data_IF_299916755179
#
_entry.id   IF_299916755179
#
_cell.length_a   1.000
_cell.length_b   1.000
_cell.length_c   1.000
_cell.angle_alpha   90.00
_cell.angle_beta   90.00
_cell.angle_gamma   90.00
#
_symmetry.space_group_name_H-M   'P 1'
#
loop_
_entity.id
_entity.type
_entity.pdbx_description
1 polymer ?
#
# COMPACT_ATOMS: atom_id res chain seq x y z
N UNK A 1 -7.03 -14.59 -0.28
CA UNK A 1 -5.43 -14.64 0.29
C UNK A 1 -5.38 -13.61 0.74
N UNK A 2 -4.63 -13.02 2.05
CA UNK A 2 -3.83 -11.81 2.66
C UNK A 2 -2.68 -11.19 1.72
N UNK A 3 -2.48 -10.11 1.56
CA UNK A 3 -1.08 -8.99 1.25
C UNK A 3 -0.43 -8.58 2.92
N UNK A 4 0.27 -8.35 3.04
CA UNK A 4 1.03 -8.02 4.39
C UNK A 4 1.99 -6.48 4.30
N UNK A 5 1.04 -5.14 4.23
CA UNK A 5 2.52 -4.39 3.93
C UNK A 5 2.78 -3.39 5.58
N UNK A 6 4.06 -2.99 5.33
CA UNK A 6 4.56 -2.01 6.59
C UNK A 6 5.10 -0.81 6.08
N UNK A 7 5.23 0.47 6.63
CA UNK A 7 6.19 1.09 6.45
C UNK A 7 7.56 1.38 6.20
N UNK A 8 8.32 0.56 7.24
CA UNK A 8 9.62 0.54 7.88
C UNK A 8 10.11 -1.01 7.21
N UNK A 9 11.35 -1.84 6.84
CA UNK A 9 11.61 -2.77 6.64
C UNK A 9 11.51 -3.52 8.44
N UNK A 10 11.80 -3.18 9.09
CA UNK A 10 12.03 -4.18 10.37
C UNK A 10 10.65 -4.48 10.61
N UNK A 11 9.76 -3.64 10.96
CA UNK A 11 7.75 -3.92 11.05
C UNK A 11 7.77 -5.00 9.67
N UNK A 12 7.78 -4.91 8.57
CA UNK A 12 7.25 -5.66 7.58
C UNK A 12 8.11 -7.51 7.43
N UNK A 13 9.58 -7.14 8.10
CA UNK A 13 9.90 -8.44 7.98
C UNK A 13 9.14 -9.36 9.79
N UNK A 14 9.25 -8.47 10.48
CA UNK A 14 7.92 -9.27 11.66
C UNK A 14 6.49 -9.60 11.40
N UNK A 15 6.04 -8.90 10.59
CA UNK A 15 4.81 -10.01 9.90
C UNK A 15 4.96 -10.27 8.35
N UNK A 16 6.15 -11.34 8.44
CA UNK A 16 6.29 -12.05 7.30
C UNK A 16 5.58 -11.26 5.72
N UNK A 17 5.87 -9.94 5.61
CA UNK A 17 5.55 -9.06 4.71
C UNK A 17 6.46 -8.24 4.18
N UNK A 18 6.35 -7.10 3.17
CA UNK A 18 7.33 -6.90 2.82
C UNK A 18 6.58 -4.88 2.96
N UNK A 19 7.73 -4.18 2.29
CA UNK A 19 7.10 -2.29 2.82
C UNK A 19 6.54 -1.90 1.59
N UNK A 20 5.40 -1.29 1.96
CA UNK A 20 4.82 -0.05 0.93
C UNK A 20 5.69 0.33 -0.41
N UNK A 21 6.67 0.90 -0.07
CA UNK A 21 7.54 1.61 -0.82
C UNK A 21 8.29 0.42 -1.51
N UNK A 22 8.51 -0.85 -1.50
CA UNK A 22 9.03 -2.07 -2.26
C UNK A 22 7.96 -2.48 -3.00
N UNK A 23 6.73 -2.27 -2.05
CA UNK A 23 5.54 -3.18 -3.53
C UNK A 23 5.04 -2.16 -4.49
N UNK A 24 5.22 -0.75 -4.32
CA UNK A 24 4.99 0.36 -5.24
C UNK A 24 6.38 0.67 -6.10
N UNK A 25 7.29 -0.49 -5.86
CA UNK A 25 8.33 -0.36 -6.27
C UNK A 25 9.16 1.05 -6.50
N UNK A 26 8.88 1.87 -5.96
CA UNK A 26 9.82 3.04 -5.59
C UNK A 26 10.69 2.84 -4.69
N UNK A 27 11.87 2.19 -4.99
CA UNK A 27 13.30 1.94 -4.44
C UNK A 27 14.09 3.34 -4.97
N UNK A 28 14.57 4.13 -3.88
CA UNK A 28 15.19 5.19 -4.11
C UNK A 28 16.44 5.43 -5.00
N UNK A 29 16.26 4.56 -5.80
CA UNK A 29 17.41 4.98 -7.06
C UNK A 29 16.84 4.42 -8.47
N UNK A 30 15.70 4.19 -8.69
CA UNK A 30 14.92 4.24 -9.89
C UNK A 30 13.86 5.27 -10.43
N UNK A 31 14.16 6.26 -10.71
CA UNK A 31 13.63 7.82 -11.07
C UNK A 31 12.66 6.81 -11.95
N UNK A 32 11.86 5.84 -11.92
CA UNK A 32 10.68 5.89 -13.09
C UNK A 32 9.58 4.89 -12.06
N UNK A 33 9.04 5.92 -11.45
CA UNK A 33 7.23 5.11 -11.13
C UNK A 33 6.68 4.28 -11.93
N UNK A 34 6.10 3.21 -11.23
CA UNK A 34 6.09 1.66 -11.95
C UNK A 34 4.41 2.26 -12.90
N UNK A 35 4.84 2.62 -13.64
CA UNK A 35 4.07 2.86 -15.34
C UNK A 35 2.94 1.30 -15.32
N UNK A 36 1.84 1.34 -14.61
CA UNK A 36 1.17 0.72 -14.47
C UNK A 36 0.16 0.96 -15.94
N UNK A 37 0.07 -0.20 -17.33
CA UNK A 37 -0.55 -0.07 -17.89
C UNK A 37 -1.25 -1.34 -18.03
N UNK A 38 -2.78 -1.10 -18.05
CA UNK A 38 -4.17 -1.96 -17.94
C UNK A 38 -3.84 -2.90 -19.32
N UNK A 39 -4.38 -4.49 -18.57
CA UNK A 39 -4.09 -5.51 -19.41
C UNK A 39 -2.82 -6.48 -19.27
N UNK A 40 -3.60 -7.75 -18.79
CA UNK A 40 -2.44 -8.92 -18.36
C UNK A 40 -1.32 -8.54 -17.82
N UNK A 41 -0.72 -7.33 -16.61
CA UNK A 41 0.14 -7.31 -16.08
C UNK A 41 0.30 -8.36 -15.15
N UNK A 42 1.64 -7.99 -14.75
CA UNK A 42 2.10 -8.91 -13.46
C UNK A 42 1.16 -8.28 -12.52
N UNK A 43 0.67 -7.57 -11.93
CA UNK A 43 -0.21 -6.90 -11.20
C UNK A 43 -1.03 -7.86 -11.06
N UNK A 44 -1.57 -7.80 -12.06
CA UNK A 44 -3.35 -8.24 -12.07
C UNK A 44 -3.68 -9.90 -11.52
N UNK A 45 -2.38 -10.45 -12.36
CA UNK A 45 -2.31 -11.75 -11.60
C UNK A 45 -1.99 -11.87 -10.26
N UNK A 46 -1.06 -11.22 -9.82
CA UNK A 46 -0.70 -10.63 -8.26
C UNK A 46 -1.87 -10.29 -7.40
N UNK A 47 -2.95 -9.70 -7.83
CA UNK A 47 -4.18 -9.16 -7.07
C UNK A 47 -5.16 -10.41 -7.42
N UNK A 48 -5.30 -10.86 -8.42
CA UNK A 48 -6.44 -11.62 -8.46
C UNK A 48 -6.78 -12.50 -7.65
N UNK A 49 -6.05 -12.97 -6.51
CA UNK A 49 -6.26 -13.88 -5.43
C UNK A 49 -6.19 -13.22 -4.22
N UNK A 50 -5.72 -11.57 -3.93
CA UNK A 50 -5.72 -11.25 -2.84
C UNK A 50 -6.80 -10.44 -2.13
N UNK A 51 -7.80 -11.09 -1.33
CA UNK A 51 -8.79 -10.22 -0.85
C UNK A 51 -8.69 -9.73 0.49
N UNK A 52 -7.95 -9.63 1.36
CA UNK A 52 -7.32 -8.69 2.25
C UNK A 52 -6.02 -8.39 2.12
N UNK A 53 -5.83 -6.88 2.53
CA UNK A 53 -4.48 -6.41 3.10
C UNK A 53 -4.33 -5.66 4.19
N UNK A 54 -3.29 -6.32 4.91
CA UNK A 54 -3.10 -5.57 6.34
C UNK A 54 -1.92 -4.62 6.40
N UNK A 55 -2.39 -3.38 6.55
CA UNK A 55 -1.04 -2.41 6.94
C UNK A 55 -1.22 -2.18 8.26
N UNK A 56 0.33 -2.34 8.79
CA UNK A 56 0.66 -2.28 9.93
C UNK A 56 1.17 -0.86 10.03
N UNK A 57 2.05 -0.46 11.41
CA UNK A 57 2.35 1.14 11.54
C UNK A 57 1.20 2.10 11.02
N UNK A 58 0.07 2.08 10.66
CA UNK A 58 -0.59 3.30 10.09
C UNK A 58 -0.41 4.52 10.26
N UNK A 59 -0.01 5.11 11.77
CA UNK A 59 0.52 5.75 12.04
C UNK A 59 1.57 6.63 11.15
N UNK A 60 2.42 6.05 10.70
CA UNK A 60 3.50 6.13 9.77
C UNK A 60 3.04 6.74 8.21
N UNK A 61 1.89 5.71 8.10
CA UNK A 61 1.37 6.05 6.67
C UNK A 61 0.86 7.46 6.34
N UNK A 62 1.00 8.23 5.28
CA UNK A 62 1.18 9.41 4.79
C UNK A 62 -0.42 9.21 3.93
N UNK A 63 -0.77 10.47 3.82
CA UNK A 63 -2.05 10.66 2.78
C UNK A 63 -1.94 10.34 1.18
N UNK A 64 -0.57 10.41 0.87
CA UNK A 64 -0.44 10.83 -0.46
C UNK A 64 0.27 8.78 -0.73
N UNK A 65 0.68 8.63 0.59
CA UNK A 65 1.57 7.31 0.30
C UNK A 65 0.53 6.34 0.16
N UNK A 66 -0.86 6.74 1.14
CA UNK A 66 -2.11 5.71 0.67
C UNK A 66 -2.90 5.57 -0.37
N UNK A 67 -3.12 6.59 -1.18
CA UNK A 67 -3.46 7.19 -2.02
C UNK A 67 -2.41 6.91 -3.39
N UNK A 68 -1.46 6.62 -3.29
CA UNK A 68 -0.80 6.23 -4.51
C UNK A 68 -0.68 4.17 -4.25
N UNK A 69 -1.23 4.02 -3.20
CA UNK A 69 -0.59 2.59 -2.83
C UNK A 69 -2.54 2.01 -3.11
N UNK A 70 -3.68 2.91 -2.67
CA UNK A 70 -5.12 2.92 -3.60
C UNK A 70 -5.13 2.64 -5.39
N UNK A 71 -4.52 3.68 -5.97
CA UNK A 71 -3.96 3.41 -7.50
C UNK A 71 -3.33 2.42 -7.77
N UNK A 72 -2.96 1.90 -7.04
CA UNK A 72 -2.38 0.70 -7.51
C UNK A 72 -2.84 -0.37 -7.62
N UNK A 73 -3.54 -1.03 -6.35
CA UNK A 73 -4.89 -1.72 -5.89
C UNK A 73 -5.42 -1.59 -7.15
N UNK A 74 -6.17 -0.52 -7.69
CA UNK A 74 -7.57 -0.29 -7.99
C UNK A 74 -7.21 -0.82 -9.64
N UNK A 75 -6.09 -0.29 -9.97
CA UNK A 75 -5.64 -0.98 -11.00
C UNK A 75 -4.96 -2.75 -11.21
N UNK A 76 -4.57 -2.99 -9.99
CA UNK A 76 -4.07 -4.65 -10.23
C UNK A 76 -5.57 -5.34 -10.12
N UNK A 77 -6.74 -4.89 -9.28
CA UNK A 77 -7.86 -5.10 -9.74
C UNK A 77 -9.08 -5.26 -10.87
N UNK A 78 -8.66 -4.11 -11.91
CA UNK A 78 -8.94 -3.79 -12.78
C UNK A 78 -10.90 -3.14 -12.05
N UNK A 79 -10.30 -2.43 -11.05
CA UNK A 79 -11.91 -1.87 -10.68
C UNK A 79 -12.03 -0.41 -10.59
N UNK A 80 -12.84 -0.08 -10.47
CA UNK A 80 -13.17 1.66 -10.95
C UNK A 80 -12.63 2.45 -9.66
N UNK A 81 -11.81 3.21 -9.79
CA UNK A 81 -11.05 4.15 -9.32
C UNK A 81 -12.17 4.47 -8.04
N UNK A 82 -13.24 4.82 -8.01
CA UNK A 82 -14.05 5.19 -6.99
C UNK A 82 -14.16 4.15 -6.30
N UNK A 83 -14.17 3.01 -6.14
CA UNK A 83 -13.63 1.66 -5.25
C UNK A 83 -12.71 1.72 -4.55
N UNK A 84 -12.92 2.01 -2.80
CA UNK A 84 -11.70 2.61 -2.44
C UNK A 84 -10.89 0.68 -2.55
N UNK A 85 -9.58 0.92 -2.83
CA UNK A 85 -8.94 -0.57 -2.93
C UNK A 85 -8.85 -1.22 -3.69
N UNK A 86 -9.83 -0.65 -4.82
CA UNK A 86 -10.25 -1.95 -5.67
C UNK A 86 -11.07 -3.26 -5.32
N UNK A 87 -12.03 -3.13 -3.94
CA UNK A 87 -12.68 -3.32 -3.33
C UNK A 87 -12.41 -4.58 -2.52
N UNK A 88 -10.46 -4.50 -2.04
CA UNK A 88 -10.03 -5.12 -1.41
C UNK A 88 -10.23 -4.79 0.52
N UNK A 89 -10.65 -6.10 1.07
CA UNK A 89 -10.94 -5.46 2.53
C UNK A 89 -9.83 -5.41 3.07
N UNK A 90 -9.57 -4.06 3.77
CA UNK A 90 -8.59 -3.48 4.39
C UNK A 90 -8.44 -3.03 5.76
N UNK A 91 -7.29 -4.00 6.63
CA UNK A 91 -7.22 -3.85 7.77
C UNK A 91 -6.42 -2.86 8.26
N UNK A 92 -6.14 -2.10 8.51
CA UNK A 92 -5.52 -1.03 9.54
C UNK A 92 -4.90 -1.19 10.82
N UNK A 93 -3.92 -1.41 11.23
CA UNK A 93 -2.90 -1.68 12.30
C UNK A 93 -2.30 -0.34 12.55
N UNK A 94 -1.99 -0.18 13.87
CA UNK A 94 -0.79 0.93 14.64
C UNK A 94 -1.49 1.45 15.37
N UNK A 95 -0.89 2.56 16.50
CA UNK A 95 -0.95 3.39 17.17
C UNK A 95 -0.28 4.83 16.58
N UNK A 96 -1.54 5.74 16.71
CA UNK A 96 -1.58 7.13 16.11
C UNK A 96 -0.42 8.00 16.99
N UNK A 97 0.06 7.65 18.42
CA UNK A 97 0.21 8.36 19.16
C UNK A 97 2.17 8.20 19.21
N UNK A 98 2.48 7.19 18.62
CA UNK A 98 3.78 7.08 17.97
C UNK A 98 4.62 7.86 17.27
N UNK A 99 4.79 7.51 16.15
CA UNK A 99 4.99 8.02 14.94
C UNK A 99 4.44 8.55 13.96
N UNK A 100 4.92 10.23 13.32
CA UNK A 100 4.00 10.69 12.36
C UNK A 100 4.84 10.13 11.25
N UNK A 101 4.05 10.70 9.88
CA UNK A 101 4.63 10.36 8.79
C UNK A 101 5.48 11.08 8.26
N UNK A 102 7.06 10.82 7.57
CA UNK A 102 7.89 11.60 7.17
C UNK A 102 7.60 12.11 5.71
N UNK A 103 7.55 13.86 6.01
CA UNK A 103 7.02 14.51 4.84
C UNK A 103 6.11 13.56 3.80
N UNK A 104 5.56 13.67 4.84
CA UNK A 104 3.95 13.26 4.07
C UNK A 104 2.84 13.85 4.61
N UNK A 105 1.48 13.96 4.46
CA UNK A 105 0.33 14.37 5.01
C UNK A 105 -0.10 13.59 5.77
N UNK A 106 -0.43 13.69 7.62
CA UNK A 106 -0.82 12.83 8.57
C UNK A 106 -2.53 12.60 8.23
N UNK A 107 -2.78 11.46 8.26
CA UNK A 107 -4.34 11.05 8.01
C UNK A 107 -4.87 11.35 9.04
N UNK A 108 -4.84 11.57 10.43
CA UNK A 108 -5.59 11.47 11.51
C UNK A 108 -5.04 13.09 12.36
N UNK A 109 -6.11 13.67 12.26
CA UNK A 109 -5.91 15.25 12.90
C UNK A 109 -6.69 14.45 14.46
N UNK A 110 -6.34 14.45 15.42
CA UNK A 110 -6.67 14.33 16.44
C UNK A 110 -6.44 15.88 17.32
#
# INVERSE_FOLDING_TARGET
>A
MMRKLAPTGIVAAEIDGMTIHSFLGEQHNSGKARTIKPGNSKLEKEWALVEYLLIDEMSMVGLTLLAKLNRIICAGKHADPQIPFGGVNVIFFGDYLQYRPVYDVFIFFL
#
